data_IF_656530810008
#
_entry.id   IF_656530810008
#
_cell.length_a   1.000
_cell.length_b   1.000
_cell.length_c   1.000
_cell.angle_alpha   90.00
_cell.angle_beta   90.00
_cell.angle_gamma   90.00
#
_symmetry.space_group_name_H-M   'P 1'
#
loop_
_entity.id
_entity.type
_entity.pdbx_description
1 polymer ?
#
# COMPACT_ATOMS: atom_id res chain seq x y z
N UNK A 1 -3.47 -11.33 19.67
CA UNK A 1 -4.11 -9.75 18.49
C UNK A 1 -5.95 -10.52 18.56
N UNK A 2 -6.46 -9.26 18.30
CA UNK A 2 -7.64 -9.32 18.27
C UNK A 2 -7.90 -9.21 16.84
N UNK A 3 -8.59 -9.74 16.15
CA UNK A 3 -9.51 -9.89 14.65
C UNK A 3 -10.40 -9.02 14.75
N UNK A 4 -11.29 -8.41 13.65
CA UNK A 4 -12.17 -7.59 13.34
C UNK A 4 -12.34 -8.14 12.07
N UNK A 5 -13.92 -7.88 11.76
CA UNK A 5 -14.83 -8.47 10.28
C UNK A 5 -14.72 -7.27 9.06
N UNK A 6 -14.13 -7.49 8.17
CA UNK A 6 -14.30 -6.47 7.20
C UNK A 6 -15.20 -7.13 6.10
N UNK A 7 -16.40 -6.29 5.66
CA UNK A 7 -17.07 -7.20 4.66
C UNK A 7 -16.86 -6.48 3.23
N UNK A 8 -16.68 -7.97 2.42
CA UNK A 8 -16.53 -7.55 0.97
C UNK A 8 -17.27 -8.42 0.25
N UNK A 9 -17.26 -7.83 -1.14
CA UNK A 9 -17.82 -8.53 -2.25
C UNK A 9 -16.93 -9.98 -2.27
N UNK A 10 -17.72 -10.97 -3.11
CA UNK A 10 -17.65 -12.34 -3.10
C UNK A 10 -16.46 -11.86 -4.07
N UNK A 11 -16.45 -11.63 -4.80
CA UNK A 11 -15.47 -11.10 -6.09
C UNK A 11 -14.40 -10.14 -5.44
N UNK A 12 -14.08 -9.41 -4.19
CA UNK A 12 -13.00 -9.22 -3.60
C UNK A 12 -12.09 -10.22 -2.84
N UNK A 13 -13.47 -11.25 -2.53
CA UNK A 13 -12.70 -11.98 -1.89
C UNK A 13 -11.84 -13.46 -2.60
N UNK A 14 -12.61 -13.76 -3.70
CA UNK A 14 -11.62 -14.31 -4.85
C UNK A 14 -10.63 -13.69 -5.45
N UNK A 15 -10.66 -12.87 -5.35
CA UNK A 15 -9.11 -11.99 -5.88
C UNK A 15 -8.32 -12.22 -4.88
N UNK A 16 -8.78 -11.93 -3.75
CA UNK A 16 -7.66 -11.99 -2.23
C UNK A 16 -7.35 -13.40 -2.26
N UNK A 17 -7.98 -14.48 -2.64
CA UNK A 17 -7.18 -15.98 -2.70
C UNK A 17 -6.75 -16.11 -3.45
N UNK A 18 -6.66 -15.52 -4.58
CA UNK A 18 -5.64 -15.64 -5.83
C UNK A 18 -4.55 -14.90 -6.11
N UNK A 19 -4.39 -14.23 -4.92
CA UNK A 19 -2.97 -13.41 -4.67
C UNK A 19 -2.70 -14.17 -3.58
N UNK A 20 -3.33 -15.12 -2.80
CA UNK A 20 -2.90 -16.12 -1.30
C UNK A 20 -2.01 -17.14 -2.10
N UNK A 21 -0.66 -17.63 -1.47
CA UNK A 21 0.14 -18.07 -1.25
C UNK A 21 -0.10 -19.58 -0.55
N UNK A 22 -0.06 -20.69 -0.75
CA UNK A 22 -0.52 -22.15 -0.46
C UNK A 22 0.17 -21.96 1.28
N UNK A 23 -1.62 -21.62 2.29
CA UNK A 23 -1.33 -21.72 3.75
C UNK A 23 -0.73 -20.25 4.14
N UNK A 24 -0.99 -19.17 3.03
CA UNK A 24 -1.43 -17.39 3.60
C UNK A 24 -2.72 -17.35 3.93
N UNK A 25 -2.83 -16.45 4.99
CA UNK A 25 -4.27 -16.47 5.90
C UNK A 25 -4.42 -14.49 5.16
N UNK A 26 -5.96 -14.33 4.71
CA UNK A 26 -6.04 -13.05 4.70
C UNK A 26 -5.80 -12.19 5.03
N UNK A 27 -5.01 -11.73 6.46
CA UNK A 27 -4.64 -11.47 6.99
C UNK A 27 -3.24 -10.92 6.68
N UNK A 28 -2.69 -11.76 6.18
CA UNK A 28 -1.24 -11.40 5.74
C UNK A 28 -1.34 -10.84 4.55
N UNK A 29 -2.38 -11.52 3.63
CA UNK A 29 -2.25 -11.51 2.33
C UNK A 29 -2.50 -9.44 2.75
N UNK A 30 -3.80 -9.36 3.43
CA UNK A 30 -3.72 -7.72 3.16
C UNK A 30 -2.78 -7.28 3.71
N UNK A 31 -2.06 -7.52 4.76
CA UNK A 31 -0.90 -6.94 5.26
C UNK A 31 0.10 -6.41 4.13
N UNK A 32 0.27 -7.53 3.56
CA UNK A 32 1.17 -7.43 2.50
C UNK A 32 0.67 -6.10 0.93
N UNK A 33 -0.38 -6.10 1.10
CA UNK A 33 -1.29 -5.48 -0.25
C UNK A 33 -1.14 -3.84 0.62
N UNK A 34 -1.35 -4.30 1.45
CA UNK A 34 -1.51 -2.41 2.31
C UNK A 34 0.19 -1.85 2.54
N UNK A 35 1.36 -2.83 2.40
CA UNK A 35 2.60 -2.17 2.09
C UNK A 35 2.87 -1.64 1.25
N UNK A 36 2.43 -2.64 0.01
CA UNK A 36 2.73 -1.90 -1.54
C UNK A 36 1.63 -0.91 -1.64
N UNK A 37 0.71 -0.85 -0.85
CA UNK A 37 -0.13 0.36 -1.39
C UNK A 37 0.43 1.53 -0.50
N UNK A 38 0.89 1.68 0.37
CA UNK A 38 2.06 2.70 1.24
C UNK A 38 3.33 3.45 0.52
N UNK A 39 4.42 1.85 0.29
CA UNK A 39 4.84 2.39 -0.57
C UNK A 39 4.84 2.90 -2.14
N UNK A 40 3.78 2.54 -2.70
CA UNK A 40 3.66 3.19 -3.66
C UNK A 40 2.47 4.89 -3.94
N UNK A 41 2.16 5.22 -2.64
CA UNK A 41 1.54 6.35 -2.85
C UNK A 41 2.73 7.38 -2.08
N UNK A 42 3.62 6.62 -1.19
CA UNK A 42 4.77 7.50 -0.59
C UNK A 42 5.04 8.07 -1.98
N UNK A 43 5.87 7.28 -3.08
CA UNK A 43 6.47 7.14 -4.10
C UNK A 43 6.24 8.02 -5.38
N UNK A 44 4.34 8.28 -5.83
CA UNK A 44 3.49 9.27 -6.07
C UNK A 44 3.38 10.50 -5.30
N UNK A 45 3.96 10.95 -4.24
CA UNK A 45 4.19 12.25 -3.48
C UNK A 45 5.58 12.58 -3.62
N UNK A 46 6.26 11.69 -3.74
CA UNK A 46 7.56 12.31 -4.08
C UNK A 46 8.26 12.80 -5.38
N UNK A 47 7.23 12.00 -6.28
CA UNK A 47 7.48 12.29 -7.90
C UNK A 47 6.68 13.43 -7.56
N UNK A 48 5.32 13.58 -7.01
CA UNK A 48 4.53 14.88 -7.65
C UNK A 48 5.70 16.67 -7.10
N UNK A 49 6.14 15.95 -5.36
CA UNK A 49 7.19 16.93 -5.21
C UNK A 49 8.20 17.42 -6.30
N UNK A 50 8.60 16.42 -6.76
CA UNK A 50 9.91 16.54 -8.01
C UNK A 50 9.49 17.54 -9.21
N UNK A 51 8.27 16.86 -9.19
CA UNK A 51 7.66 17.19 -10.78
C UNK A 51 7.13 19.29 -10.15
N UNK A 52 6.90 19.71 -8.86
CA UNK A 52 6.31 20.84 -8.90
C UNK A 52 7.12 21.77 -8.00
N UNK A 53 8.09 21.12 -7.42
CA UNK A 53 8.83 21.94 -6.40
C UNK A 53 10.24 22.48 -6.79
N UNK A 54 10.55 23.99 -6.75
CA UNK A 54 12.19 24.19 -7.43
C UNK A 54 12.86 23.19 -6.40
N UNK A 55 13.98 23.07 -6.33
CA UNK A 55 14.69 22.48 -5.53
C UNK A 55 15.81 24.39 -5.02
N UNK A 56 15.47 24.16 -3.45
CA UNK A 56 15.97 25.07 -2.90
C UNK A 56 17.26 24.21 -2.13
N UNK A 57 18.85 24.98 -2.07
CA UNK A 57 19.41 24.96 -1.50
C UNK A 57 19.69 25.07 -0.36
N UNK A 58 19.60 24.25 0.53
CA UNK A 58 19.78 25.11 1.85
C UNK A 58 21.28 25.18 2.31
N UNK A 59 21.84 26.77 1.83
CA UNK A 59 22.89 27.34 1.61
C UNK A 59 23.64 28.23 0.76
N UNK A 60 22.58 29.79 0.24
CA UNK A 60 23.46 31.19 -0.15
C UNK A 60 22.61 31.98 1.16
N UNK A 61 23.46 32.12 2.35
CA UNK A 61 23.08 33.27 3.18
C UNK A 61 24.43 33.25 3.90
#
# INVERSE_FOLDING_TARGET
MSLTTIPVSKDVRERLKGLASKGETYDAVLRRLIRVAEARMLYERERRILETEEFVALGET
#
